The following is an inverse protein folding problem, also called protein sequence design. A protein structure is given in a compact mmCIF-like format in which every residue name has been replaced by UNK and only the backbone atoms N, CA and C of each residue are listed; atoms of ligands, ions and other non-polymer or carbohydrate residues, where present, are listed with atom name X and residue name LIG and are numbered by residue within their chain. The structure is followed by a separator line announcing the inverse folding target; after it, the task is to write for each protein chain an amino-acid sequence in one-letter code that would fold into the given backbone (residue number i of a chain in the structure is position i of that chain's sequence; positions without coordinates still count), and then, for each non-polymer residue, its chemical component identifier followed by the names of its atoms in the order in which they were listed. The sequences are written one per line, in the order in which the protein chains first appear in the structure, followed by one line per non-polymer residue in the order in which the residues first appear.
data_IF_960575425619
#
_entry.id   IF_960575425619
#
_cell.length_a   1.000
_cell.length_b   1.000
_cell.length_c   1.000
_cell.angle_alpha   90.00
_cell.angle_beta   90.00
_cell.angle_gamma   90.00
#
_symmetry.space_group_name_H-M   'P 1'
#
loop_
_entity.id
_entity.type
_entity.pdbx_description
1 polymer ?
#
# COMPACT_ATOMS: atom_id res chain seq x y z
N UNK A 1 -15.87 22.78 28.71
CA UNK A 1 -15.49 23.80 28.82
C UNK A 1 -14.68 23.74 27.97
N UNK A 2 -13.66 22.58 27.61
CA UNK A 2 -13.13 22.51 26.74
C UNK A 2 -13.01 22.17 25.18
N UNK A 3 -14.27 21.55 24.53
CA UNK A 3 -14.68 21.73 23.39
C UNK A 3 -15.29 23.09 23.12
N UNK A 4 -15.20 23.74 23.09
CA UNK A 4 -15.78 25.26 22.63
C UNK A 4 -15.26 25.78 22.25
N UNK A 5 -13.70 26.07 22.45
CA UNK A 5 -12.66 26.79 22.28
C UNK A 5 -11.58 26.19 20.69
N UNK A 6 -12.60 24.94 20.57
CA UNK A 6 -11.68 24.26 19.36
C UNK A 6 -12.67 24.41 18.10
N UNK A 7 -13.84 25.75 18.07
CA UNK A 7 -14.64 26.13 17.14
C UNK A 7 -15.42 24.65 16.36
N UNK A 8 -15.29 24.01 16.98
CA UNK A 8 -16.31 22.69 15.96
C UNK A 8 -17.69 23.13 15.91
N UNK A 9 -18.06 22.98 14.81
CA UNK A 9 -19.74 22.97 14.47
C UNK A 9 -20.79 21.91 15.45
N UNK A 10 -21.66 21.90 15.93
CA UNK A 10 -22.03 21.00 16.31
C UNK A 10 -22.55 19.66 15.36
N UNK A 11 -22.78 20.32 14.11
CA UNK A 11 -22.47 18.51 13.16
C UNK A 11 -21.47 17.86 13.98
N UNK A 12 -20.26 18.39 13.84
CA UNK A 12 -18.66 17.84 14.01
C UNK A 12 -18.64 17.57 15.45
N UNK A 13 -19.36 17.41 16.31
CA UNK A 13 -19.70 17.49 17.61
C UNK A 13 -20.76 16.06 17.33
N UNK A 14 -21.57 16.12 17.05
CA UNK A 14 -22.67 14.89 16.79
C UNK A 14 -21.77 13.71 15.86
N UNK A 15 -21.03 14.00 14.86
CA UNK A 15 -20.58 13.07 14.32
C UNK A 15 -19.58 12.14 14.93
N UNK A 16 -18.35 13.22 16.07
CA UNK A 16 -17.31 12.21 16.79
C UNK A 16 -17.93 11.43 17.59
N UNK A 17 -19.32 12.01 18.13
CA UNK A 17 -20.17 11.20 19.41
C UNK A 17 -20.72 10.22 18.87
N UNK A 18 -21.22 10.12 17.46
CA UNK A 18 -22.18 9.26 16.69
C UNK A 18 -21.54 7.62 16.78
N UNK A 19 -19.94 7.65 17.24
CA UNK A 19 -19.42 5.95 16.58
C UNK A 19 -19.59 5.37 14.86
N UNK A 20 -20.15 6.77 14.42
CA UNK A 20 -19.68 6.13 12.99
C UNK A 20 -18.36 6.52 12.41
N UNK A 21 -17.49 7.44 12.78
CA UNK A 21 -15.85 7.27 12.58
C UNK A 21 -15.57 6.56 13.67
N UNK A 22 -14.00 6.53 13.41
CA UNK A 22 -12.68 5.88 13.83
C UNK A 22 -11.93 7.18 14.64
N UNK A 23 -12.49 7.61 15.47
CA UNK A 23 -12.31 8.45 16.13
C UNK A 23 -10.28 8.42 16.64
N UNK A 24 -10.05 7.33 16.62
CA UNK A 24 -8.68 6.85 17.33
C UNK A 24 -7.67 7.03 15.53
N UNK A 25 -8.19 6.41 14.29
CA UNK A 25 -7.61 6.84 13.69
C UNK A 25 -8.01 8.23 13.04
N UNK A 26 -9.26 9.18 13.34
CA UNK A 26 -9.01 10.50 13.47
C UNK A 26 -7.73 11.35 14.07
N UNK A 27 -7.73 10.75 15.20
CA UNK A 27 -6.50 11.46 16.00
C UNK A 27 -5.20 11.38 15.63
N UNK A 28 -5.26 10.22 14.94
CA UNK A 28 -3.41 9.31 14.44
C UNK A 28 -3.25 10.47 13.43
N UNK A 29 -4.06 10.51 12.23
CA UNK A 29 -4.41 11.32 10.94
C UNK A 29 -3.83 12.78 11.66
N UNK A 30 -4.54 13.47 12.88
CA UNK A 30 -4.48 14.95 13.09
C UNK A 30 -3.05 15.14 13.43
N UNK A 31 -2.77 13.92 13.91
CA UNK A 31 -1.46 14.22 15.45
C UNK A 31 -0.19 14.31 14.27
N UNK A 32 -0.58 13.64 13.37
CA UNK A 32 1.24 13.23 12.20
C UNK A 32 1.52 14.36 11.89
N UNK A 33 2.78 14.51 11.83
CA UNK A 33 3.69 15.85 11.54
C UNK A 33 3.61 16.86 10.34
N UNK A 34 3.24 16.18 9.62
CA UNK A 34 2.59 16.69 7.84
C UNK A 34 1.33 16.96 8.22
N UNK A 35 0.26 17.02 8.52
CA UNK A 35 -0.78 17.01 9.09
C UNK A 35 -0.97 18.73 9.06
N UNK A 36 -0.22 19.20 9.59
CA UNK A 36 -0.50 20.50 9.38
C UNK A 36 -0.09 21.17 7.69
N UNK A 37 0.78 20.50 7.42
CA UNK A 37 1.25 20.94 5.81
C UNK A 37 -0.05 20.73 4.79
N UNK A 38 -0.41 19.18 5.04
CA UNK A 38 -1.70 19.01 4.84
C UNK A 38 -2.80 20.11 4.90
N UNK A 39 -3.24 20.28 5.94
CA UNK A 39 -4.39 21.54 6.11
C UNK A 39 -3.92 22.82 5.25
N UNK A 40 -2.73 23.12 5.62
CA UNK A 40 -2.10 24.94 4.98
C UNK A 40 -2.75 24.51 3.46
N UNK A 41 -1.99 23.45 3.11
CA UNK A 41 -2.34 23.73 1.33
C UNK A 41 -3.69 23.13 0.64
N UNK A 42 -4.70 22.59 2.06
CA UNK A 42 -6.01 22.72 1.78
C UNK A 42 -6.71 24.17 1.88
N UNK A 43 -6.55 24.68 2.78
CA UNK A 43 -7.05 26.21 2.88
C UNK A 43 -6.51 27.19 1.67
N UNK A 44 -5.27 26.96 1.21
CA UNK A 44 -4.75 27.80 0.23
C UNK A 44 -5.69 27.71 -1.12
N UNK A 45 -5.72 26.47 -1.41
CA UNK A 45 -7.12 25.90 -2.28
C UNK A 45 -8.37 26.55 -1.95
N UNK A 46 -8.75 25.96 -0.93
CA UNK A 46 -10.07 25.76 -0.61
C UNK A 46 -10.87 27.55 -0.53
N UNK A 47 -9.73 28.59 -0.39
CA UNK A 47 -9.76 30.45 -0.04
C UNK A 47 -9.37 30.77 -1.51
N UNK A 48 -9.06 30.20 -2.23
CA UNK A 48 -8.41 30.46 -3.67
C UNK A 48 -7.25 31.35 -3.39
N UNK A 49 -6.42 31.62 -2.67
CA UNK A 49 -5.15 32.61 -2.31
C UNK A 49 -4.50 32.76 -3.55
N UNK A 50 -3.83 31.18 -3.72
CA UNK A 50 -2.92 31.51 -4.97
C UNK A 50 -3.80 31.60 -6.52
N UNK A 51 -5.01 31.57 -6.96
CA UNK A 51 -5.83 31.62 -8.25
C UNK A 51 -4.90 32.59 -9.14
N UNK A 52 -5.12 33.93 -8.30
CA UNK A 52 -4.97 35.22 -9.04
C UNK A 52 -3.33 34.65 -9.91
N UNK A 53 -2.66 34.39 -9.06
CA UNK A 53 -0.69 33.63 -9.15
C UNK A 53 -0.72 32.77 -10.35
N UNK A 54 -1.62 31.91 -10.50
CA UNK A 54 -1.41 30.67 -11.52
C UNK A 54 -2.66 30.87 -12.83
N UNK A 55 -3.33 32.16 -12.68
CA UNK A 55 -3.85 33.07 -13.79
C UNK A 55 -2.78 33.81 -14.25
N UNK A 56 -2.37 34.63 -13.79
CA UNK A 56 -1.21 35.67 -14.11
C UNK A 56 -0.26 34.96 -14.60
N UNK A 57 0.58 33.83 -14.01
CA UNK A 57 1.52 32.90 -14.78
C UNK A 57 1.40 32.40 -16.05
N UNK A 58 0.03 31.78 -16.17
CA UNK A 58 -0.38 30.83 -17.46
C UNK A 58 -0.72 32.15 -18.33
N UNK A 59 -1.37 33.36 -18.09
CA UNK A 59 -1.34 34.24 -18.82
C UNK A 59 0.03 34.91 -19.31
N UNK A 60 0.95 35.05 -19.10
CA UNK A 60 1.89 35.56 -19.16
C UNK A 60 2.91 34.20 -20.58
N UNK A 61 2.59 33.18 -19.90
CA UNK A 61 3.21 32.35 -21.07
C UNK A 61 2.65 32.23 -21.93
N UNK A 62 1.17 32.73 -22.27
CA UNK A 62 0.61 33.02 -22.93
C UNK A 62 1.03 34.24 -24.33
N UNK A 63 1.32 34.85 -23.30
CA UNK A 63 2.30 36.17 -24.25
C UNK A 63 3.53 35.64 -24.43
N UNK A 64 4.12 34.58 -23.56
CA UNK A 64 5.46 34.32 -24.71
C UNK A 64 5.40 33.30 -25.80
N UNK A 65 4.42 32.71 -25.16
CA UNK A 65 4.19 32.00 -26.81
C UNK A 65 3.70 32.27 -28.08
N UNK A 66 2.67 33.78 -27.83
CA UNK A 66 2.68 34.46 -29.12
C UNK A 66 3.62 35.07 -29.70
N UNK A 67 4.50 35.56 -28.92
CA UNK A 67 5.92 36.56 -29.01
C UNK A 67 6.95 35.76 -30.01
N UNK A 68 6.96 34.19 -29.43
CA UNK A 68 7.63 33.22 -30.20
C UNK A 68 7.08 32.83 -31.53
N UNK A 69 5.85 32.48 -31.17
CA UNK A 69 4.98 32.20 -32.84
C UNK A 69 5.11 33.26 -33.76
N UNK A 70 4.55 34.54 -33.48
CA UNK A 70 5.43 35.62 -34.21
C UNK A 70 7.02 35.64 -35.43
N UNK A 71 7.87 35.14 -34.45
CA UNK A 71 9.08 34.90 -34.85
C UNK A 71 9.18 33.95 -36.18
N UNK A 72 8.49 32.75 -35.83
CA UNK A 72 8.66 31.84 -37.13
C UNK A 72 7.28 31.52 -38.08
N UNK A 73 7.70 31.33 -39.03
CA UNK A 73 6.95 30.72 -40.20
C UNK A 73 6.36 29.05 -39.71
N UNK A 74 5.44 28.50 -39.56
CA UNK A 74 4.78 27.32 -38.50
C UNK A 74 6.21 26.13 -39.70
N UNK A 75 6.58 26.41 -38.64
CA UNK A 75 7.50 24.73 -38.61
C UNK A 75 6.70 23.39 -37.88
N UNK A 76 6.43 22.88 -38.22
CA UNK A 76 5.01 21.88 -37.97
C UNK A 76 5.82 21.23 -35.94
N UNK A 77 6.82 21.49 -35.94
CA UNK A 77 7.41 20.93 -34.81
C UNK A 77 8.45 21.47 -33.94
N UNK A 78 8.07 22.80 -33.56
CA UNK A 78 9.20 24.26 -32.35
C UNK A 78 8.61 23.40 -30.94
N UNK A 79 9.98 22.91 -30.86
CA UNK A 79 9.97 22.42 -29.27
C UNK A 79 10.28 23.07 -28.30
N UNK A 80 10.01 24.92 -28.34
CA UNK A 80 9.91 25.42 -27.73
C UNK A 80 8.83 25.67 -27.23
N UNK A 81 7.39 25.55 -28.15
CA UNK A 81 6.55 25.75 -28.08
C UNK A 81 6.00 24.43 -27.52
N UNK A 82 6.48 23.07 -27.58
CA UNK A 82 5.56 22.02 -26.74
C UNK A 82 6.76 22.62 -25.64
N UNK A 83 7.64 22.89 -25.00
CA UNK A 83 8.08 23.54 -23.47
C UNK A 83 6.88 24.43 -23.12
N UNK A 84 6.63 25.25 -23.78
CA UNK A 84 6.00 26.34 -23.21
C UNK A 84 4.28 25.95 -22.81
N UNK A 85 3.90 25.16 -23.56
CA UNK A 85 2.73 24.32 -23.36
C UNK A 85 3.01 23.32 -21.82
N UNK A 86 3.91 22.91 -21.92
CA UNK A 86 4.17 21.58 -21.00
C UNK A 86 4.57 22.07 -19.31
N UNK A 87 4.83 24.07 -19.74
CA UNK A 87 4.72 24.83 -18.22
C UNK A 87 3.55 25.53 -17.52
N UNK A 88 2.63 25.01 -18.75
CA UNK A 88 1.51 25.61 -18.13
C UNK A 88 0.63 24.67 -16.76
N UNK A 89 0.37 25.00 -15.78
CA UNK A 89 -0.16 24.61 -14.35
C UNK A 89 -1.84 24.81 -13.89
N UNK A 90 -2.43 24.13 -14.30
CA UNK A 90 -3.78 24.23 -13.54
C UNK A 90 -3.72 24.62 -12.18
N UNK A 91 -4.31 25.11 -11.34
CA UNK A 91 -4.68 25.42 -9.97
C UNK A 91 -4.65 23.76 -9.31
N UNK A 92 -5.64 23.49 -9.84
CA UNK A 92 -6.44 21.93 -9.40
C UNK A 92 -5.37 20.95 -9.68
N UNK A 93 -4.83 20.91 -10.54
CA UNK A 93 -3.61 19.84 -11.02
C UNK A 93 -2.71 19.68 -9.86
N UNK A 94 -2.07 21.32 -9.33
CA UNK A 94 -1.31 21.35 -8.69
C UNK A 94 -1.32 20.90 -7.02
N UNK A 95 -2.60 21.61 -6.98
CA UNK A 95 -3.25 20.91 -5.32
C UNK A 95 -3.49 19.87 -5.33
N UNK A 96 -3.77 19.20 -6.06
CA UNK A 96 -4.05 17.47 -5.99
C UNK A 96 -2.72 17.28 -6.11
N UNK A 97 -1.99 17.44 -6.61
CA UNK A 97 -0.73 16.46 -6.13
C UNK A 97 -0.27 16.72 -5.01
N UNK A 98 -0.10 18.25 -4.38
CA UNK A 98 0.42 18.36 -3.20
C UNK A 98 0.11 18.06 -2.18
N UNK A 99 -1.49 17.91 -2.11
CA UNK A 99 -2.70 17.47 -1.04
C UNK A 99 -2.14 15.90 -0.39
N UNK A 100 -2.59 15.39 -2.26
CA UNK A 100 -2.47 13.61 -2.42
C UNK A 100 -0.91 13.04 -2.04
N UNK A 101 0.27 13.90 -2.56
CA UNK A 101 1.35 13.61 -2.04
C UNK A 101 1.45 13.21 0.04
N UNK A 102 1.15 14.95 -0.08
CA UNK A 102 0.99 14.58 1.94
C UNK A 102 0.30 13.48 2.29
N UNK A 103 -0.58 13.06 1.85
CA UNK A 103 -2.12 11.91 2.30
C UNK A 103 -1.84 10.97 2.31
N UNK A 104 -0.72 10.50 1.26
CA UNK A 104 -0.37 9.21 0.65
C UNK A 104 0.93 9.03 2.59
N UNK A 105 1.72 10.12 2.30
CA UNK A 105 2.67 9.82 3.32
C UNK A 105 2.03 9.63 4.13
N UNK A 106 0.99 10.60 5.11
CA UNK A 106 0.19 10.24 6.07
C UNK A 106 0.21 8.43 6.49
N UNK A 107 -0.84 8.86 5.48
CA UNK A 107 -1.40 6.88 5.39
C UNK A 107 -0.73 5.68 5.35
N UNK A 108 1.01 6.44 4.63
CA UNK A 108 1.56 5.08 4.77
C UNK A 108 2.48 5.13 6.01
N UNK A 109 2.67 6.16 7.15
CA UNK A 109 3.25 6.05 7.93
C UNK A 109 2.07 5.33 9.20
N UNK A 110 0.86 6.04 9.07
CA UNK A 110 0.02 5.20 9.69
C UNK A 110 -0.03 3.69 9.64
N UNK A 111 0.19 3.13 8.52
CA UNK A 111 -0.23 1.69 8.11
C UNK A 111 1.15 1.04 8.74
N UNK A 112 2.31 1.84 8.32
CA UNK A 112 3.55 1.20 8.93
C UNK A 112 3.41 1.25 10.70
N UNK A 113 3.14 2.03 11.39
CA UNK A 113 2.88 1.79 12.61
C UNK A 113 2.31 0.73 13.31
N UNK A 114 0.53 0.67 12.41
CA UNK A 114 -0.38 -0.59 12.47
C UNK A 114 0.40 -1.91 12.08
N UNK A 115 1.27 -1.80 11.59
CA UNK A 115 1.56 -3.11 10.95
C UNK A 115 2.04 -4.70 11.65
N UNK A 116 2.31 -4.19 12.85
CA UNK A 116 2.45 -5.20 14.10
C UNK A 116 1.86 -5.50 14.79
N UNK A 117 0.53 -4.73 14.74
CA UNK A 117 -1.11 -5.02 15.47
C UNK A 117 -2.00 -6.43 15.21
N UNK A 118 -2.37 -6.86 16.15
CA UNK A 118 -2.84 -8.27 16.49
C UNK A 118 -3.87 -8.71 15.74
N UNK A 119 -4.55 -7.31 15.22
CA UNK A 119 -5.43 -7.41 14.07
C UNK A 119 -5.00 -6.97 12.53
N UNK A 120 -3.99 -6.68 11.94
CA UNK A 120 -3.61 -6.21 10.95
C UNK A 120 -3.07 -7.47 10.09
N UNK A 121 -3.98 -7.78 9.00
CA UNK A 121 -3.30 -9.21 8.30
C UNK A 121 -1.98 -9.40 8.10
N UNK A 122 -1.01 -10.33 8.23
CA UNK A 122 0.05 -11.13 8.55
C UNK A 122 0.69 -10.29 6.96
N UNK A 123 1.69 -9.75 6.71
CA UNK A 123 2.59 -9.18 5.66
C UNK A 123 3.14 -9.99 5.22
N UNK A 124 2.92 -11.34 5.52
CA UNK A 124 3.41 -12.74 4.71
C UNK A 124 2.24 -13.06 4.00
N UNK A 125 2.62 -12.42 2.85
CA UNK A 125 1.49 -13.96 1.57
C UNK A 125 1.72 -15.20 1.87
N UNK A 126 0.75 -15.48 2.61
CA UNK A 126 0.25 -17.08 2.74
C UNK A 126 1.11 -17.71 1.67
N UNK A 127 1.23 -17.01 0.34
CA UNK A 127 2.00 -17.96 -0.76
C UNK A 127 4.00 -17.71 -0.77
N UNK A 128 4.34 -16.94 -0.13
CA UNK A 128 5.40 -17.20 0.34
C UNK A 128 5.94 -17.45 1.55
N UNK A 129 5.10 -17.68 2.15
CA UNK A 129 5.48 -18.92 3.20
C UNK A 129 5.28 -20.60 3.01
N UNK A 130 4.22 -20.97 2.32
CA UNK A 130 4.30 -21.92 1.84
C UNK A 130 5.30 -22.55 0.70
N UNK A 131 5.75 -21.42 -0.18
CA UNK A 131 6.92 -21.68 -1.44
C UNK A 131 8.25 -21.52 -0.44
N UNK A 132 8.31 -21.08 0.62
CA UNK A 132 9.25 -21.50 1.48
C UNK A 132 9.32 -22.65 2.21
N UNK A 133 8.13 -23.09 2.62
CA UNK A 133 7.96 -24.36 3.50
C UNK A 133 7.91 -25.34 2.48
N UNK A 134 7.29 -25.29 0.81
CA UNK A 134 7.71 -26.29 0.09
C UNK A 134 9.15 -26.24 -0.33
N UNK A 135 9.61 -25.36 -0.21
CA UNK A 135 11.63 -25.38 -0.69
C UNK A 135 12.05 -26.04 0.57
N UNK A 136 11.80 -26.02 1.51
CA UNK A 136 12.51 -27.06 2.82
C UNK A 136 12.08 -28.10 3.00
N UNK A 137 10.65 -28.74 2.81
CA UNK A 137 10.21 -30.04 2.78
C UNK A 137 10.90 -30.57 1.45
N UNK A 138 11.23 -29.78 0.18
CA UNK A 138 12.41 -30.75 -0.52
C UNK A 138 13.92 -30.86 -0.13
N UNK A 139 14.21 -30.43 0.50
CA UNK A 139 15.55 -30.27 1.21
C UNK A 139 15.73 -31.69 1.66
N UNK A 140 13.99 -32.27 2.36
CA UNK A 140 13.94 -33.47 2.99
C UNK A 140 14.57 -34.88 2.36
N UNK A 141 15.59 -35.32 2.78
CA UNK A 141 16.23 -37.00 2.39
C UNK A 141 15.08 -37.58 2.18
N UNK A 142 15.08 -38.52 0.86
CA UNK A 142 14.08 -39.63 1.36
C UNK A 142 13.41 -39.20 0.14
N UNK A 143 11.70 -40.32 0.14
CA UNK A 143 10.87 -40.57 -0.97
C UNK A 143 10.20 -39.08 -1.35
N UNK A 144 9.28 -38.99 -2.25
CA UNK A 144 7.99 -38.09 -2.29
C UNK A 144 7.28 -37.80 -0.81
N UNK A 145 6.88 -38.72 -0.36
CA UNK A 145 6.22 -39.64 0.94
C UNK A 145 6.68 -38.63 1.75
N UNK A 146 8.09 -38.37 2.13
CA UNK A 146 8.63 -37.87 3.37
C UNK A 146 9.11 -36.42 3.20
N UNK A 147 8.96 -35.35 1.85
CA UNK A 147 8.53 -34.15 1.32
C UNK A 147 7.32 -34.20 1.63
N UNK A 148 6.56 -34.77 1.64
CA UNK A 148 4.65 -34.33 1.64
C UNK A 148 4.30 -34.56 3.34
N UNK A 149 5.00 -35.25 3.79
CA UNK A 149 4.73 -35.42 5.55
C UNK A 149 5.48 -34.55 6.20
N UNK A 150 6.44 -33.59 5.25
CA UNK A 150 7.35 -32.33 6.33
C UNK A 150 6.48 -31.83 5.79
N UNK A 151 6.24 -31.54 4.69
CA UNK A 151 5.27 -30.08 4.41
C UNK A 151 3.63 -29.85 5.44
N UNK A 152 3.06 -31.03 5.23
CA UNK A 152 1.88 -31.26 5.91
C UNK A 152 2.66 -31.04 7.54
N UNK A 153 3.45 -31.61 8.38
CA UNK A 153 4.19 -31.24 9.41
C UNK A 153 3.78 -29.43 9.72
N UNK A 154 5.03 -29.12 8.69
CA UNK A 154 4.99 -27.55 8.72
C UNK A 154 3.85 -26.91 8.96
N UNK A 155 2.62 -27.00 7.62
CA UNK A 155 1.07 -26.32 7.81
C UNK A 155 0.66 -26.96 9.39
N UNK A 156 0.92 -27.92 10.18
CA UNK A 156 0.44 -28.29 10.95
C UNK A 156 1.11 -27.72 12.00
N UNK A 157 1.89 -26.95 12.48
CA UNK A 157 2.90 -26.54 13.29
C UNK A 157 3.86 -27.33 13.95
N UNK A 158 4.04 -28.87 13.52
CA UNK A 158 4.51 -29.68 14.24
C UNK A 158 6.39 -29.52 13.48
N UNK A 159 7.29 -30.04 15.15
CA UNK A 159 8.66 -29.87 14.49
C UNK A 159 8.68 -31.27 14.06
N UNK A 160 9.02 -31.32 12.85
CA UNK A 160 9.50 -32.82 12.32
C UNK A 160 10.49 -32.99 12.62
N UNK A 161 11.41 -32.22 12.98
CA UNK A 161 12.99 -32.64 13.37
C UNK A 161 12.94 -33.25 14.67
N UNK A 162 12.05 -33.16 15.55
CA UNK A 162 12.19 -33.74 16.88
C UNK A 162 11.25 -34.71 17.16
N UNK A 163 10.77 -35.23 15.84
CA UNK A 163 10.01 -36.39 16.23
C UNK A 163 11.03 -38.10 15.69
N UNK A 164 11.02 -38.78 16.65
CA UNK A 164 11.71 -40.15 16.76
C UNK A 164 11.27 -40.99 15.42
N UNK A 165 12.15 -41.71 15.39
CA UNK A 165 12.40 -42.17 13.90
C UNK A 165 10.95 -43.22 14.20
N UNK A 166 10.11 -43.90 15.17
CA UNK A 166 9.49 -44.47 15.12
C UNK A 166 7.95 -43.67 15.26
N UNK A 167 8.12 -42.11 15.70
CA UNK A 167 6.69 -41.77 15.05
C UNK A 167 6.57 -41.17 13.62
N UNK A 168 7.89 -40.88 13.29
CA UNK A 168 7.99 -40.50 11.46
C UNK A 168 7.96 -41.43 10.66
N UNK A 169 8.22 -43.10 11.63
CA UNK A 169 7.79 -44.29 10.22
C UNK A 169 6.47 -44.23 10.49
N UNK A 170 5.33 -44.10 11.70
CA UNK A 170 3.65 -44.26 12.00
C UNK A 170 3.15 -43.05 11.18
N UNK A 171 3.94 -41.50 11.49
CA UNK A 171 3.26 -40.79 10.38
C UNK A 171 2.98 -40.77 9.00
N UNK A 172 4.09 -41.45 8.73
CA UNK A 172 4.32 -41.37 7.35
C UNK A 172 3.31 -42.73 6.62
N UNK A 173 3.32 -43.69 7.66
CA UNK A 173 2.42 -44.90 6.89
C UNK A 173 0.65 -43.86 7.40
N UNK A 174 0.40 -43.16 8.11
CA UNK A 174 -0.72 -42.39 8.40
C UNK A 174 -0.88 -41.54 7.15
N UNK A 175 -0.21 -40.50 6.75
CA UNK A 175 0.13 -39.71 5.53
C UNK A 175 -0.47 -40.87 4.42
N UNK A 176 0.59 -41.93 4.21
CA UNK A 176 0.40 -42.43 2.93
C UNK A 176 -1.22 -43.05 2.66
N UNK A 177 -2.19 -43.22 3.55
CA UNK A 177 -3.46 -43.55 4.05
C UNK A 177 -4.35 -42.36 2.75
N UNK A 178 -4.16 -41.21 3.15
CA UNK A 178 -5.04 -39.75 2.93
C UNK A 178 -5.02 -40.10 1.69
N UNK A 179 -6.43 -39.50 1.14
CA UNK A 179 -6.35 -38.87 -0.17
C UNK A 179 -5.74 -37.79 -0.67
N UNK A 180 -5.41 -37.17 0.53
CA UNK A 180 -4.57 -35.56 0.22
C UNK A 180 -3.08 -35.62 -0.79
N UNK A 181 -2.34 -36.97 0.08
CA UNK A 181 -1.18 -37.78 -0.76
C UNK A 181 -1.96 -38.79 -1.94
N UNK A 182 -2.86 -39.69 -1.60
CA UNK A 182 -3.15 -39.99 -3.18
C UNK A 182 -3.15 -39.23 -4.06
N UNK A 183 -4.13 -38.28 -4.34
CA UNK A 183 -4.70 -37.78 -5.52
C UNK A 183 -3.89 -36.76 -5.83
N UNK A 184 -2.60 -36.52 -4.84
CA UNK A 184 -1.24 -35.26 -5.22
C UNK A 184 -0.66 -35.83 -6.48
N UNK A 185 -0.29 -35.41 -7.17
CA UNK A 185 0.89 -35.61 -8.28
C UNK A 185 2.85 -36.03 -7.33
N UNK A 186 2.86 -36.00 -6.48
CA UNK A 186 3.44 -36.41 -5.51
C UNK A 186 3.99 -37.94 -5.31
N UNK A 187 2.45 -38.64 -5.22
CA UNK A 187 2.27 -40.08 -4.92
C UNK A 187 2.56 -40.91 -6.32
N UNK A 188 3.22 -40.09 -7.70
CA UNK A 188 3.09 -40.67 -8.73
C UNK A 188 4.95 -40.35 -9.10
N UNK A 189 5.34 -39.57 -8.39
CA UNK A 189 6.51 -39.42 -9.05
C UNK A 189 7.92 -39.86 -7.39
N UNK A 190 8.99 -40.35 -8.67
CA UNK A 190 9.77 -41.26 -7.56
C UNK A 190 10.74 -40.07 -7.70
N UNK A 191 11.38 -40.02 -6.79
CA UNK A 191 12.87 -39.09 -6.81
C UNK A 191 14.30 -40.40 -7.27
N UNK A 192 15.02 -39.80 -7.81
CA UNK A 192 15.95 -40.77 -8.27
C UNK A 192 17.16 -40.37 -7.24
#
# INVERSE_FOLDING_TARGET
MELTELHLSDGMVELLKSGRINNRLLCEIATHEDFVTLMTNTEIYVDGVATSHFQNFNSLLEVLRGQVLSQYQLVEEDTALKALEAMQIQEEDYFCQVTHRTWDTILHAIRETHKDDTDSAPDDSNAMKLIKDAKKALAVPGSYLDVFTALMCTQLQIRYEKLSEQERTVLKNVMKKTPAYKDSPLSRMKRR
#
